data_IF_783800256237
#
_entry.id   IF_783800256237
#
_cell.length_a   1.000
_cell.length_b   1.000
_cell.length_c   1.000
_cell.angle_alpha   90.00
_cell.angle_beta   90.00
_cell.angle_gamma   90.00
#
_symmetry.space_group_name_H-M   'P 1'
#
loop_
_entity.id
_entity.type
_entity.pdbx_description
1 polymer ?
#
# COMPACT_ATOMS: atom_id res chain seq x y z
N UNK A 1 49.13 21.45 72.47
CA UNK A 1 49.65 22.00 71.89
C UNK A 1 49.40 21.59 70.27
N UNK A 2 49.11 22.07 69.79
CA UNK A 2 48.21 22.58 68.32
C UNK A 2 46.53 22.38 67.97
N UNK A 3 46.06 24.04 68.15
CA UNK A 3 44.53 24.32 67.91
C UNK A 3 44.44 23.83 66.11
N UNK A 4 43.28 22.84 65.75
CA UNK A 4 43.18 22.88 64.40
C UNK A 4 41.19 23.78 64.41
N UNK A 5 41.71 24.50 63.46
CA UNK A 5 40.94 25.38 63.10
C UNK A 5 39.76 24.93 62.09
N UNK A 6 38.39 24.37 62.34
CA UNK A 6 37.77 23.83 61.75
C UNK A 6 36.34 25.45 60.65
N UNK A 7 36.99 25.28 59.75
CA UNK A 7 36.65 26.28 58.22
C UNK A 7 35.37 25.44 58.16
N UNK A 8 33.98 25.88 58.42
CA UNK A 8 32.31 26.10 57.83
C UNK A 8 32.43 26.56 56.48
N UNK A 9 32.42 25.66 55.77
CA UNK A 9 32.10 25.93 54.28
C UNK A 9 30.97 25.75 54.11
N UNK A 10 30.05 27.06 53.75
CA UNK A 10 28.66 27.04 53.70
C UNK A 10 28.70 26.75 52.23
N UNK A 11 28.22 25.91 51.47
CA UNK A 11 28.07 25.70 49.95
C UNK A 11 25.90 25.88 50.14
N UNK A 12 26.34 27.21 49.41
CA UNK A 12 24.55 27.13 48.57
C UNK A 12 24.43 26.64 47.62
N UNK A 13 23.21 25.39 47.51
CA UNK A 13 23.00 24.32 46.57
C UNK A 13 21.82 25.27 46.04
N UNK A 14 22.48 25.99 44.86
CA UNK A 14 21.47 26.70 43.95
C UNK A 14 20.67 25.21 43.22
N UNK A 15 19.59 25.24 43.58
CA UNK A 15 18.52 24.32 43.17
C UNK A 15 17.83 24.85 41.68
N UNK A 16 18.68 24.52 40.59
CA UNK A 16 18.02 24.78 39.18
C UNK A 16 17.04 23.66 39.00
N UNK A 17 15.89 24.17 38.57
CA UNK A 17 14.78 23.84 38.34
C UNK A 17 14.74 23.21 37.06
N UNK A 18 15.55 22.31 36.51
CA UNK A 18 15.57 21.79 35.12
C UNK A 18 14.13 21.06 34.81
N UNK A 19 13.36 21.91 34.29
CA UNK A 19 12.22 21.38 33.36
C UNK A 19 12.80 20.41 32.39
N UNK A 20 12.05 18.91 33.09
CA UNK A 20 12.57 18.03 32.08
C UNK A 20 11.00 18.13 31.04
N UNK A 21 11.50 18.58 30.18
CA UNK A 21 10.67 18.58 28.43
C UNK A 21 10.74 17.24 28.12
N UNK A 22 9.81 16.72 28.44
CA UNK A 22 9.61 16.00 27.58
C UNK A 22 9.26 15.50 26.49
N UNK A 23 10.26 15.82 25.71
CA UNK A 23 10.19 15.31 24.05
C UNK A 23 9.34 14.29 23.78
N UNK A 24 7.88 14.03 23.66
CA UNK A 24 7.39 13.36 23.10
C UNK A 24 7.68 13.34 21.47
N UNK A 25 8.59 12.24 21.31
CA UNK A 25 8.86 11.85 19.91
C UNK A 25 7.57 11.71 19.07
N UNK A 26 7.16 12.59 18.33
CA UNK A 26 5.82 12.37 17.49
C UNK A 26 6.60 10.89 16.30
N UNK A 27 6.37 9.85 16.67
CA UNK A 27 7.15 8.77 15.67
C UNK A 27 6.22 9.25 14.59
N UNK A 28 6.59 9.87 13.28
CA UNK A 28 5.85 10.20 12.23
C UNK A 28 6.22 8.91 11.27
N UNK A 29 5.18 8.14 10.99
CA UNK A 29 5.22 6.79 10.14
C UNK A 29 5.48 7.22 9.22
N UNK A 30 6.14 6.10 8.44
CA UNK A 30 6.07 6.61 7.14
C UNK A 30 5.19 6.08 5.99
N UNK A 31 4.89 6.86 4.79
CA UNK A 31 3.77 6.39 4.12
C UNK A 31 3.87 4.49 4.02
N UNK A 32 4.65 4.05 4.09
CA UNK A 32 4.58 2.41 3.91
C UNK A 32 3.39 1.88 5.48
N UNK A 33 4.10 2.30 6.27
CA UNK A 33 3.70 2.25 7.71
C UNK A 33 1.88 2.38 7.68
N UNK A 34 1.53 3.76 7.13
CA UNK A 34 0.34 4.20 7.00
C UNK A 34 -0.59 3.38 6.25
N UNK A 35 -0.06 3.47 4.86
CA UNK A 35 -0.20 2.45 3.82
C UNK A 35 -0.67 0.94 4.57
N UNK A 36 -0.03 0.05 5.39
CA UNK A 36 -0.08 -1.26 5.89
C UNK A 36 -1.11 -0.97 6.93
N UNK A 37 -1.21 0.11 7.58
CA UNK A 37 -1.95 -0.14 8.70
C UNK A 37 -3.96 0.35 8.63
N UNK A 38 -3.29 1.45 6.98
CA UNK A 38 -5.14 1.28 6.35
C UNK A 38 -5.39 -0.21 5.69
N UNK A 39 -4.33 -0.90 5.23
CA UNK A 39 -4.63 -2.44 4.60
C UNK A 39 -5.52 -3.16 6.01
N UNK A 40 -4.19 -3.16 7.06
CA UNK A 40 -4.99 -3.77 8.10
C UNK A 40 -6.54 -3.74 8.63
N UNK A 41 -6.92 -2.45 8.84
CA UNK A 41 -7.96 -1.72 9.04
C UNK A 41 -9.19 -2.21 8.24
N UNK A 42 -9.13 -2.77 6.60
CA UNK A 42 -9.77 -2.85 5.91
C UNK A 42 -10.22 -4.50 6.18
N UNK A 43 -9.65 -5.25 6.76
CA UNK A 43 -10.07 -6.58 7.30
C UNK A 43 -10.84 -6.91 8.30
N UNK A 44 -11.91 -7.01 7.53
CA UNK A 44 -13.17 -7.22 8.76
C UNK A 44 -13.61 -8.88 9.08
N UNK A 45 -13.30 -9.77 8.47
CA UNK A 45 -13.50 -11.38 8.41
C UNK A 45 -12.22 -12.35 7.38
N UNK A 46 -12.32 -13.62 7.96
CA UNK A 46 -11.58 -14.27 7.21
C UNK A 46 -12.09 -14.93 6.15
N UNK A 47 -11.33 -14.91 4.93
CA UNK A 47 -12.09 -15.41 4.00
C UNK A 47 -10.95 -15.73 3.07
N UNK A 48 -11.20 -15.92 1.59
CA UNK A 48 -9.96 -16.45 0.44
C UNK A 48 -9.51 -14.85 -0.20
N UNK A 49 -8.13 -15.33 -0.17
CA UNK A 49 -7.03 -14.12 -0.50
C UNK A 49 -7.70 -13.44 -1.93
N UNK A 50 -7.23 -12.36 -1.22
CA UNK A 50 -7.86 -11.39 -2.39
C UNK A 50 -6.39 -9.96 -2.64
N UNK A 51 -6.81 -9.23 -3.32
CA UNK A 51 -6.26 -8.13 -4.05
C UNK A 51 -6.68 -6.48 -3.33
N UNK A 52 -5.45 -6.09 -2.79
CA UNK A 52 -6.19 -4.62 -2.89
C UNK A 52 -4.80 -3.72 -3.40
N UNK A 53 -4.87 -3.08 -4.25
CA UNK A 53 -4.00 -2.40 -4.80
C UNK A 53 -2.71 -3.03 -5.06
N UNK A 54 -1.82 -2.97 -4.48
CA UNK A 54 -0.25 -3.63 -4.68
C UNK A 54 0.04 -4.97 -3.82
N UNK A 55 -1.38 -5.20 -2.69
CA UNK A 55 -0.88 -6.20 -1.89
C UNK A 55 -1.69 -7.27 -2.13
N UNK A 56 -1.24 -8.58 -1.85
CA UNK A 56 -2.43 -9.59 -1.97
C UNK A 56 -2.66 -10.05 -0.12
N UNK A 57 -3.68 -10.06 0.22
CA UNK A 57 -4.07 -10.45 1.75
C UNK A 57 -4.95 -11.45 1.86
N UNK A 58 -4.01 -12.58 3.04
CA UNK A 58 -4.33 -13.74 2.79
C UNK A 58 -5.04 -13.64 4.50
N UNK A 59 -5.68 -14.88 5.17
CA UNK A 59 -6.41 -14.54 5.98
C UNK A 59 -6.92 -15.60 6.75
N UNK A 60 -7.26 -16.06 7.85
CA UNK A 60 -7.60 -17.47 8.44
C UNK A 60 -8.22 -16.93 9.70
N UNK A 61 -9.13 -18.04 10.08
CA UNK A 61 -9.67 -18.16 11.24
C UNK A 61 -9.09 -19.34 11.65
N UNK A 62 -8.37 -19.96 12.83
CA UNK A 62 -7.98 -20.57 13.24
C UNK A 62 -7.91 -20.65 15.08
N UNK A 63 -7.86 -21.98 15.58
CA UNK A 63 -7.55 -21.94 16.96
C UNK A 63 -5.83 -22.12 17.22
N UNK A 64 -5.48 -22.37 15.60
CA UNK A 64 -4.07 -22.51 15.93
C UNK A 64 -3.28 -21.51 16.40
N UNK A 65 -1.85 -22.46 17.50
CA UNK A 65 -1.00 -21.01 17.80
C UNK A 65 -0.07 -20.59 17.09
N UNK A 66 -0.04 -20.89 15.92
CA UNK A 66 0.74 -20.67 14.65
C UNK A 66 0.41 -21.14 13.46
N UNK A 67 0.40 -19.55 12.77
CA UNK A 67 -0.18 -20.12 11.40
C UNK A 67 1.07 -19.11 10.60
N UNK A 68 1.81 -19.63 9.58
CA UNK A 68 2.70 -19.11 8.35
C UNK A 68 1.76 -19.78 6.83
N UNK A 69 2.43 -19.11 6.30
CA UNK A 69 2.54 -19.24 4.83
C UNK A 69 4.18 -19.32 4.09
N UNK A 70 3.52 -20.19 3.46
CA UNK A 70 4.99 -20.06 1.99
C UNK A 70 4.84 -20.05 0.79
N UNK A 71 5.71 -19.68 -0.35
CA UNK A 71 4.84 -19.34 -1.65
C UNK A 71 5.79 -20.30 -3.08
N UNK A 72 5.20 -20.46 -3.59
CA UNK A 72 5.91 -21.16 -4.80
C UNK A 72 7.27 -20.52 -5.51
N UNK A 73 6.63 -19.12 -5.62
CA UNK A 73 7.81 -18.00 -6.14
C UNK A 73 9.45 -18.06 -5.26
N UNK A 74 8.89 -18.65 -4.15
CA UNK A 74 10.55 -18.32 -3.06
C UNK A 74 10.75 -20.06 -3.16
N UNK A 75 10.22 -20.71 -3.89
CA UNK A 75 10.58 -22.54 -3.40
C UNK A 75 10.10 -22.79 -2.57
N UNK A 76 9.34 -22.13 -1.53
CA UNK A 76 9.01 -22.78 -0.04
C UNK A 76 10.15 -22.77 0.29
N UNK A 77 11.09 -21.79 0.44
CA UNK A 77 12.06 -21.85 1.49
C UNK A 77 11.77 -20.97 2.91
N UNK A 78 10.95 -19.98 2.69
CA UNK A 78 10.50 -19.26 3.99
C UNK A 78 9.04 -19.27 4.26
N UNK A 79 9.07 -19.34 5.43
CA UNK A 79 7.60 -19.44 5.95
C UNK A 79 8.02 -17.74 6.94
N UNK A 80 6.76 -17.53 6.40
CA UNK A 80 5.85 -16.30 6.57
C UNK A 80 5.28 -16.45 7.45
N UNK A 81 5.33 -15.98 9.00
CA UNK A 81 4.54 -15.83 9.96
C UNK A 81 3.40 -15.04 9.90
N UNK A 82 1.83 -15.52 10.18
CA UNK A 82 0.91 -14.72 10.15
C UNK A 82 0.86 -13.85 11.84
N UNK A 83 0.07 -12.13 11.36
CA UNK A 83 0.06 -11.30 12.89
C UNK A 83 -1.61 -11.97 13.06
N UNK A 84 -1.84 -11.26 14.00
CA UNK A 84 -2.75 -11.44 14.43
C UNK A 84 -3.62 -9.86 14.78
N UNK A 85 -4.99 -9.83 13.66
CA UNK A 85 -6.02 -8.74 14.09
C UNK A 85 -7.09 -9.09 15.52
N UNK A 86 -7.04 -8.37 16.29
CA UNK A 86 -8.15 -8.68 17.37
C UNK A 86 -9.20 -7.68 17.49
N UNK A 87 -10.15 -8.35 17.47
CA UNK A 87 -11.34 -7.51 17.81
C UNK A 87 -12.02 -7.02 18.88
N UNK A 88 -11.96 -5.80 19.26
CA UNK A 88 -12.33 -5.26 20.85
C UNK A 88 -13.73 -4.76 20.35
N UNK A 89 -14.91 -4.99 21.19
CA UNK A 89 -16.48 -4.97 21.51
C UNK A 89 -16.33 -3.42 21.95
N UNK A 90 -17.59 -2.72 22.45
CA UNK A 90 -17.98 -1.93 23.01
C UNK A 90 -17.50 -2.11 24.88
N UNK A 91 -17.63 -2.71 25.31
CA UNK A 91 -16.90 -3.16 26.48
C UNK A 91 -15.59 -3.60 26.86
N UNK A 92 -14.88 -3.48 25.53
CA UNK A 92 -13.38 -3.37 25.49
C UNK A 92 -12.87 -4.99 25.91
N UNK A 93 -13.65 -5.93 25.66
CA UNK A 93 -13.51 -7.14 25.64
C UNK A 93 -13.29 -7.32 24.12
N UNK A 94 -12.28 -8.98 23.89
CA UNK A 94 -11.75 -9.36 22.97
C UNK A 94 -12.88 -10.37 22.39
N UNK A 95 -13.69 -9.66 21.04
CA UNK A 95 -14.73 -10.61 20.49
C UNK A 95 -14.60 -11.52 19.54
N UNK A 96 -13.25 -11.36 19.18
CA UNK A 96 -12.94 -12.47 18.44
C UNK A 96 -11.04 -11.95 17.66
N UNK A 97 -10.98 -12.63 17.29
CA UNK A 97 -9.56 -12.60 16.08
C UNK A 97 -9.36 -13.72 14.66
N UNK A 98 -8.70 -12.82 13.86
CA UNK A 98 -8.37 -12.79 12.56
C UNK A 98 -6.69 -13.19 12.38
N UNK A 99 -6.18 -13.97 11.77
CA UNK A 99 -5.17 -14.31 11.69
C UNK A 99 -4.63 -13.92 9.78
N UNK A 100 -3.70 -13.36 9.64
CA UNK A 100 -3.75 -12.44 8.13
C UNK A 100 -2.03 -12.17 8.29
N UNK A 101 -1.78 -12.33 7.09
CA UNK A 101 -0.66 -11.96 6.04
C UNK A 101 -0.99 -11.09 5.05
N UNK A 102 -0.15 -10.03 5.06
CA UNK A 102 -0.37 -9.00 3.71
C UNK A 102 0.94 -9.22 3.18
N UNK A 103 0.66 -9.29 1.62
CA UNK A 103 2.02 -9.62 0.94
C UNK A 103 1.76 -8.64 -0.14
N UNK A 104 3.08 -7.91 -0.22
CA UNK A 104 3.31 -6.89 -1.37
C UNK A 104 3.95 -7.56 -2.67
N UNK A 105 2.90 -7.83 -4.09
CA UNK A 105 2.95 -8.98 -4.73
C UNK A 105 4.01 -8.50 -5.42
N UNK A 106 5.26 -9.17 -5.96
CA UNK A 106 6.30 -8.89 -6.62
C UNK A 106 6.15 -8.45 -7.97
N UNK A 107 6.66 -7.34 -8.99
CA UNK A 107 5.11 -7.22 -10.27
C UNK A 107 5.53 -7.85 -11.25
N UNK A 108 6.21 -9.30 -11.62
CA UNK A 108 6.47 -10.26 -12.52
C UNK A 108 5.85 -11.55 -11.65
N UNK A 109 4.96 -11.15 -10.52
CA UNK A 109 3.91 -12.53 -10.17
C UNK A 109 2.47 -12.44 -10.31
N UNK A 110 1.77 -13.12 -11.09
CA UNK A 110 0.75 -13.41 -11.60
C UNK A 110 -0.34 -13.94 -10.90
N UNK A 111 0.36 -15.17 -10.46
CA UNK A 111 0.18 -16.10 -10.41
C UNK A 111 0.44 -16.67 -8.76
N UNK A 112 0.05 -16.69 -7.78
CA UNK A 112 0.52 -17.38 -6.51
C UNK A 112 0.25 -18.45 -5.96
N UNK A 113 1.20 -20.05 -6.32
CA UNK A 113 0.82 -20.68 -5.79
C UNK A 113 1.45 -20.77 -3.69
N UNK A 114 0.68 -21.36 -2.90
CA UNK A 114 0.74 -21.38 -1.87
C UNK A 114 0.40 -22.60 -0.92
N UNK A 115 1.09 -22.86 0.12
CA UNK A 115 0.62 -23.27 1.50
C UNK A 115 0.80 -22.93 2.82
N UNK A 116 -0.31 -23.50 3.57
CA UNK A 116 -0.38 -22.89 4.70
C UNK A 116 0.42 -23.39 5.53
N UNK A 117 0.85 -23.50 6.63
CA UNK A 117 1.57 -24.15 7.79
C UNK A 117 0.89 -23.70 9.24
N UNK A 118 0.07 -24.55 9.95
CA UNK A 118 -0.97 -24.54 10.95
C UNK A 118 -0.11 -25.30 11.93
N UNK A 119 0.03 -24.93 12.82
CA UNK A 119 0.94 -25.51 13.86
C UNK A 119 1.78 -26.73 13.50
N UNK A 120 2.82 -26.18 12.39
CA UNK A 120 3.86 -27.33 12.01
C UNK A 120 3.36 -27.86 10.69
N UNK A 121 1.74 -28.21 10.87
CA UNK A 121 1.37 -28.68 9.28
C UNK A 121 1.35 -27.85 8.40
N UNK A 122 1.70 -28.62 6.88
CA UNK A 122 1.71 -28.03 5.59
C UNK A 122 0.55 -28.30 5.00
N UNK A 123 -0.58 -27.38 5.22
CA UNK A 123 -1.71 -27.86 4.50
C UNK A 123 -1.93 -27.25 3.14
N UNK A 124 -3.27 -27.28 2.44
CA UNK A 124 -3.75 -26.24 1.41
C UNK A 124 -4.44 -25.27 2.35
N UNK A 125 -4.81 -24.07 1.89
CA UNK A 125 -5.67 -22.90 2.48
C UNK A 125 -7.49 -23.29 2.65
N UNK A 126 -7.85 -23.92 3.56
CA UNK A 126 -9.35 -24.08 4.06
C UNK A 126 -10.27 -23.05 3.24
N UNK A 127 -9.66 -21.80 3.60
CA UNK A 127 -10.59 -20.70 3.01
C UNK A 127 -10.68 -20.70 1.61
N UNK A 128 -10.05 -21.11 1.04
CA UNK A 128 -9.83 -21.13 -0.54
C UNK A 128 -10.09 -22.16 -1.38
N UNK A 129 -10.80 -21.96 -2.01
CA UNK A 129 -11.41 -23.21 -2.61
C UNK A 129 -10.85 -23.32 -4.65
N UNK A 130 -9.69 -22.58 -4.69
CA UNK A 130 -8.99 -22.46 -5.76
C UNK A 130 -7.28 -22.67 -4.99
N UNK A 131 -7.43 -24.12 -6.17
CA UNK A 131 -6.06 -25.20 -6.13
C UNK A 131 -5.89 -25.76 -7.31
N UNK A 132 -4.60 -26.09 -7.36
CA UNK A 132 -3.71 -26.27 -8.67
C UNK A 132 -2.73 -27.52 -8.31
N UNK A 133 -2.90 -28.73 -8.82
CA UNK A 133 -1.85 -29.68 -9.05
C UNK A 133 -0.31 -29.62 -9.49
N UNK A 134 0.47 -29.42 -8.54
CA UNK A 134 1.86 -29.07 -8.89
C UNK A 134 2.14 -30.67 -9.18
N UNK A 135 2.71 -31.06 -10.53
CA UNK A 135 3.41 -32.17 -11.27
C UNK A 135 4.50 -32.39 -10.61
N UNK A 136 5.43 -31.60 -10.51
CA UNK A 136 7.01 -31.78 -10.17
C UNK A 136 7.25 -32.22 -8.78
N UNK A 137 6.24 -31.35 -7.89
CA UNK A 137 6.08 -31.88 -6.48
C UNK A 137 5.66 -32.63 -5.78
N UNK A 138 4.51 -33.06 -7.10
CA UNK A 138 3.58 -34.34 -6.45
C UNK A 138 2.38 -33.70 -5.52
N UNK A 139 2.18 -32.45 -5.23
CA UNK A 139 1.71 -31.77 -4.38
C UNK A 139 0.05 -31.02 -4.93
N UNK A 140 -0.66 -30.71 -4.11
CA UNK A 140 -1.64 -29.83 -4.69
C UNK A 140 -1.52 -28.91 -3.55
N UNK A 141 -1.57 -27.46 -4.07
CA UNK A 141 -1.31 -26.08 -3.91
C UNK A 141 -2.79 -25.49 -3.84
N UNK A 142 -2.66 -24.25 -2.91
CA UNK A 142 -3.41 -23.15 -3.09
C UNK A 142 -3.49 -22.22 -4.26
N UNK A 143 -4.17 -22.28 -4.81
CA UNK A 143 -4.25 -21.09 -6.10
C UNK A 143 -4.98 -19.55 -5.86
N UNK A 144 -4.23 -18.51 -5.91
CA UNK A 144 -4.07 -16.73 -6.38
C UNK A 144 -4.16 -16.36 -7.53
N UNK A 145 -4.95 -15.98 -8.31
CA UNK A 145 -4.47 -15.32 -9.24
C UNK A 145 -4.75 -13.52 -8.68
N UNK A 146 -3.08 -13.01 -8.70
CA UNK A 146 -2.45 -11.97 -8.41
C UNK A 146 -2.80 -11.17 -9.19
N UNK A 147 -3.01 -11.62 -11.04
CA UNK A 147 -3.23 -11.04 -12.11
C UNK A 147 -4.24 -9.22 -11.86
N UNK A 148 -3.63 -8.26 -11.73
CA UNK A 148 -4.13 -6.70 -11.83
C UNK A 148 -4.53 -6.67 -13.17
N UNK A 149 -5.79 -6.11 -13.32
CA UNK A 149 -6.28 -5.53 -14.83
C UNK A 149 -5.38 -4.27 -14.51
N UNK A 150 -5.49 -4.42 -16.06
CA UNK A 150 -3.77 -3.47 -16.64
C UNK A 150 -5.10 -2.25 -16.97
N UNK A 151 -4.96 -0.96 -16.63
CA UNK A 151 -6.22 -0.21 -16.77
C UNK A 151 -5.56 0.37 -18.43
N UNK A 152 -6.41 0.09 -19.06
CA UNK A 152 -6.19 0.43 -20.22
C UNK A 152 -6.53 2.21 -21.34
N UNK A 153 -7.51 2.83 -20.48
CA UNK A 153 -7.40 4.18 -20.71
C UNK A 153 -8.22 4.55 -19.29
N UNK A 154 -8.10 6.28 -19.70
CA UNK A 154 -8.43 7.58 -18.46
C UNK A 154 -9.73 6.99 -18.24
N UNK A 155 -10.44 7.11 -16.73
CA UNK A 155 -12.13 6.86 -16.61
C UNK A 155 -11.87 7.47 -15.39
N UNK A 156 -13.44 7.62 -15.00
CA UNK A 156 -13.68 7.79 -13.53
C UNK A 156 -13.68 6.12 -13.14
N UNK A 157 -13.28 6.27 -11.84
CA UNK A 157 -13.62 5.25 -10.71
C UNK A 157 -14.33 5.70 -9.40
N UNK A 158 -14.36 4.70 -8.13
CA UNK A 158 -15.42 4.77 -7.52
C UNK A 158 -14.45 5.88 -6.08
N UNK A 159 -15.57 6.37 -5.83
CA UNK A 159 -15.28 7.22 -4.96
C UNK A 159 -14.84 8.73 -5.36
N UNK A 160 -15.36 9.39 -6.35
CA UNK A 160 -15.27 9.80 -7.38
C UNK A 160 -13.42 10.61 -7.62
N UNK A 161 -13.01 9.53 -7.86
CA UNK A 161 -11.52 9.97 -8.45
C UNK A 161 -11.40 9.34 -9.76
N UNK A 162 -10.28 10.10 -10.68
CA UNK A 162 -10.18 10.33 -11.87
C UNK A 162 -8.66 9.18 -11.93
N UNK A 163 -8.92 7.87 -12.77
CA UNK A 163 -7.73 7.57 -13.26
C UNK A 163 -7.10 7.43 -14.31
N UNK A 164 -5.85 8.21 -14.39
CA UNK A 164 -5.53 8.89 -15.83
C UNK A 164 -4.58 7.59 -16.39
N UNK A 165 -4.16 7.00 -17.40
CA UNK A 165 -3.51 5.98 -18.10
C UNK A 165 -3.03 6.97 -19.16
N UNK A 166 -1.74 6.56 -19.42
CA UNK A 166 -0.70 7.00 -20.36
C UNK A 166 0.25 5.49 -20.92
N UNK A 167 -0.29 5.32 -22.17
CA UNK A 167 0.67 4.68 -22.87
C UNK A 167 1.73 4.53 -23.74
N UNK A 168 2.78 4.70 -23.28
CA UNK A 168 4.25 4.94 -23.92
C UNK A 168 5.06 3.91 -23.94
N UNK A 169 6.85 4.24 -23.75
CA UNK A 169 7.99 3.03 -23.80
C UNK A 169 7.77 3.21 -22.18
N UNK A 170 8.16 1.94 -21.85
CA UNK A 170 8.51 1.76 -20.66
C UNK A 170 10.02 2.03 -20.26
N UNK A 171 10.40 2.52 -18.59
CA UNK A 171 11.07 3.36 -18.24
C UNK A 171 10.97 4.36 -18.08
N UNK A 172 10.04 5.40 -18.58
CA UNK A 172 9.71 6.75 -18.94
C UNK A 172 9.28 7.35 -17.80
N UNK A 173 10.15 8.74 -17.41
CA UNK A 173 9.11 9.50 -16.97
C UNK A 173 8.22 10.33 -17.09
N UNK A 174 6.49 9.53 -16.41
CA UNK A 174 5.25 9.96 -17.32
C UNK A 174 5.11 11.02 -16.00
N UNK A 175 4.43 12.09 -16.64
CA UNK A 175 3.46 13.19 -15.49
C UNK A 175 1.86 13.19 -16.53
N UNK A 176 1.43 13.66 -15.26
CA UNK A 176 0.20 14.71 -15.58
C UNK A 176 -0.35 15.68 -15.14
N UNK A 177 -0.73 16.57 -15.82
CA UNK A 177 -1.14 17.88 -15.54
C UNK A 177 -2.39 18.51 -15.48
N UNK A 178 -3.32 19.52 -15.71
CA UNK A 178 -4.58 19.91 -16.44
C UNK A 178 -4.68 21.00 -15.02
N UNK A 179 -5.93 21.74 -15.23
CA UNK A 179 -6.54 22.74 -14.71
C UNK A 179 -6.85 22.64 -13.26
N UNK A 180 -6.80 21.28 -12.89
CA UNK A 180 -6.63 21.07 -11.36
C UNK A 180 -5.29 21.16 -10.81
N UNK A 181 -4.35 21.14 -11.62
CA UNK A 181 -2.77 21.48 -10.84
C UNK A 181 -2.71 23.07 -11.92
N UNK A 182 -3.21 24.27 -12.17
CA UNK A 182 -2.83 25.29 -13.10
C UNK A 182 -2.01 24.80 -14.12
N UNK A 183 -2.24 23.69 -14.81
CA UNK A 183 -0.91 23.30 -16.11
C UNK A 183 0.14 23.07 -15.18
N UNK A 184 0.45 23.22 -14.14
CA UNK A 184 2.03 22.50 -13.52
C UNK A 184 2.06 21.48 -13.80
N UNK A 185 2.82 20.71 -14.69
CA UNK A 185 3.34 19.48 -14.79
C UNK A 185 3.89 19.01 -14.39
N UNK A 186 4.38 19.56 -13.09
CA UNK A 186 5.68 18.85 -11.96
C UNK A 186 4.98 18.00 -10.39
N UNK A 187 3.70 18.51 -10.67
CA UNK A 187 3.27 18.59 -9.20
C UNK A 187 2.82 16.82 -9.34
N UNK A 188 2.49 16.02 -10.05
CA UNK A 188 1.81 14.74 -10.10
C UNK A 188 2.65 13.97 -10.85
N UNK A 189 3.78 12.89 -10.50
CA UNK A 189 4.68 11.64 -11.38
C UNK A 189 3.25 10.48 -11.72
N UNK A 190 3.31 9.80 -12.70
CA UNK A 190 2.58 8.78 -12.66
C UNK A 190 3.45 7.59 -12.84
N UNK A 191 2.77 6.31 -12.20
CA UNK A 191 3.41 4.99 -11.99
C UNK A 191 3.66 4.12 -12.56
N UNK A 192 4.48 3.51 -13.27
CA UNK A 192 4.55 2.15 -14.64
C UNK A 192 3.88 1.34 -13.79
N UNK A 193 2.82 0.87 -14.35
CA UNK A 193 1.88 -0.52 -13.51
C UNK A 193 1.93 -1.36 -14.41
N UNK A 194 3.09 -1.23 -15.79
CA UNK A 194 2.95 -2.67 -16.66
C UNK A 194 4.33 -2.31 -17.73
N UNK A 195 4.80 -2.61 -18.56
CA UNK A 195 5.55 -2.42 -19.22
C UNK A 195 4.91 -1.28 -20.13
N UNK A 196 5.58 0.34 -20.12
CA UNK A 196 5.03 0.88 -20.98
C UNK A 196 2.99 1.78 -20.65
N UNK A 197 2.88 0.99 -19.47
CA UNK A 197 1.91 1.64 -19.45
C UNK A 197 1.79 2.10 -18.17
N UNK A 198 1.42 3.37 -17.63
CA UNK A 198 1.79 4.54 -16.62
C UNK A 198 0.12 4.81 -16.10
N UNK A 199 -0.11 4.93 -14.55
CA UNK A 199 -1.45 4.92 -14.11
C UNK A 199 -1.04 6.11 -12.91
N UNK A 200 -2.11 7.17 -13.25
CA UNK A 200 -2.15 8.15 -11.40
C UNK A 200 -3.47 8.49 -11.55
N UNK A 201 -3.68 8.51 -10.09
CA UNK A 201 -5.24 8.41 -9.22
C UNK A 201 -5.11 9.35 -8.48
N UNK A 202 -6.19 10.12 -8.73
CA UNK A 202 -6.20 11.10 -8.10
C UNK A 202 -8.34 11.53 -7.54
N UNK A 203 -8.90 12.07 -6.37
CA UNK A 203 -9.93 12.30 -5.94
C UNK A 203 -10.14 14.18 -6.51
N UNK A 204 -10.94 13.81 -6.50
CA UNK A 204 -11.61 15.33 -7.20
C UNK A 204 -12.89 15.73 -7.17
N UNK A 205 -13.23 17.18 -7.32
CA UNK A 205 -14.73 17.77 -7.22
C UNK A 205 -15.19 17.03 -7.84
N UNK A 206 -16.47 16.86 -8.26
CA UNK A 206 -17.31 17.03 -9.88
C UNK A 206 -16.81 18.49 -10.04
N UNK A 207 -17.12 17.89 -11.61
CA UNK A 207 -16.25 19.25 -12.68
C UNK A 207 -15.56 19.05 -13.64
N UNK A 208 -15.51 19.87 -14.56
CA UNK A 208 -14.30 19.23 -15.83
C UNK A 208 -13.02 19.65 -15.81
N UNK A 209 -12.21 18.65 -16.30
CA UNK A 209 -11.01 18.24 -16.06
C UNK A 209 -10.31 18.53 -17.46
N UNK A 210 -9.47 19.80 -17.53
CA UNK A 210 -8.49 19.19 -18.89
C UNK A 210 -7.03 19.00 -18.32
N UNK A 211 -7.02 17.96 -19.29
CA UNK A 211 -5.38 17.49 -19.01
C UNK A 211 -4.63 17.03 -19.89
N UNK A 212 -3.39 17.02 -19.71
CA UNK A 212 -1.81 16.33 -20.71
C UNK A 212 -1.49 15.49 -20.09
N UNK A 213 -0.67 14.83 -20.59
CA UNK A 213 0.74 14.02 -20.62
C UNK A 213 1.44 14.81 -20.60
N UNK A 214 2.75 14.34 -19.58
CA UNK A 214 4.30 14.96 -20.18
C UNK A 214 5.00 14.03 -20.12
N UNK A 215 5.83 13.73 -20.72
CA UNK A 215 7.43 13.51 -20.84
C UNK A 215 8.53 14.28 -21.38
N UNK A 216 9.56 14.43 -20.19
CA UNK A 216 10.13 15.72 -20.24
C UNK A 216 9.76 17.27 -20.23
N UNK A 217 9.95 17.91 -21.41
CA UNK A 217 9.37 19.30 -21.76
C UNK A 217 8.09 19.01 -22.85
N UNK A 218 7.75 17.59 -23.17
CA UNK A 218 6.52 17.95 -24.09
C UNK A 218 5.47 17.36 -23.59
N UNK A 219 4.08 18.28 -24.00
CA UNK A 219 2.93 17.79 -23.67
C UNK A 219 2.28 16.85 -24.78
N UNK A 220 1.64 15.62 -24.40
CA UNK A 220 0.45 15.44 -25.40
C UNK A 220 -1.28 14.97 -24.63
N UNK A 221 -1.74 15.37 -25.30
CA UNK A 221 -3.04 14.70 -25.13
C UNK A 221 -3.39 13.54 -25.00
N UNK A 222 -4.17 12.81 -23.97
CA UNK A 222 -4.71 11.82 -24.13
C UNK A 222 -5.37 11.14 -25.88
N UNK A 223 -4.14 9.64 -25.68
CA UNK A 223 -4.67 9.48 -27.37
C UNK A 223 -5.87 8.52 -27.16
N UNK A 224 -6.35 7.89 -25.61
CA UNK A 224 -7.58 7.25 -25.32
C UNK A 224 -8.85 7.58 -25.56
N UNK A 225 -9.05 9.06 -25.00
CA UNK A 225 -10.31 9.80 -24.96
C UNK A 225 -10.21 10.75 -26.17
N UNK A 226 -11.33 10.31 -26.35
CA UNK A 226 -11.46 11.20 -27.85
C UNK A 226 -11.68 12.58 -27.36
N UNK A 227 -12.48 13.28 -26.40
CA UNK A 227 -12.43 14.34 -25.68
C UNK A 227 -11.77 15.34 -25.86
N UNK A 228 -11.68 15.91 -26.84
CA UNK A 228 -10.46 17.27 -27.04
C UNK A 228 -10.53 18.65 -26.63
N UNK A 229 -10.00 18.85 -26.20
CA UNK A 229 -9.66 20.92 -25.95
C UNK A 229 -8.52 21.50 -26.28
N UNK A 230 -8.40 22.87 -25.74
CA UNK A 230 -6.91 23.33 -26.38
C UNK A 230 -6.52 24.26 -24.48
N UNK A 231 -5.42 24.21 -23.92
CA UNK A 231 -4.69 24.94 -23.08
C UNK A 231 -5.10 26.42 -23.53
N UNK A 232 -4.64 27.09 -22.55
CA UNK A 232 -4.55 28.69 -22.52
C UNK A 232 -3.38 28.44 -23.37
N UNK A 233 -2.65 28.13 -23.59
CA UNK A 233 -1.15 28.58 -24.37
C UNK A 233 -1.54 27.82 -25.83
N UNK A 234 -2.57 27.26 -26.30
CA UNK A 234 -2.96 26.70 -27.67
C UNK A 234 -2.49 25.35 -27.66
N UNK A 235 -2.20 24.14 -26.65
CA UNK A 235 -2.34 22.91 -26.93
C UNK A 235 -3.28 21.90 -27.16
N UNK A 236 -3.10 21.27 -27.47
CA UNK A 236 -4.24 19.72 -27.58
C UNK A 236 -3.87 19.33 -25.98
N UNK A 237 -5.07 19.36 -25.70
CA UNK A 237 -5.57 18.74 -23.87
C UNK A 237 -6.94 17.88 -24.33
N UNK A 238 -6.72 17.18 -23.08
CA UNK A 238 -8.21 15.92 -23.41
C UNK A 238 -8.96 16.37 -22.31
N UNK A 239 -10.57 16.28 -22.41
CA UNK A 239 -11.18 16.50 -21.39
C UNK A 239 -11.77 15.42 -20.75
N UNK A 240 -12.21 15.68 -19.40
CA UNK A 240 -13.00 14.14 -18.48
C UNK A 240 -13.76 15.32 -17.74
N UNK A 241 -15.16 14.79 -17.54
CA UNK A 241 -16.30 15.10 -16.69
C UNK A 241 -16.11 14.23 -15.35
N UNK A 242 -16.31 14.41 -14.39
CA UNK A 242 -16.88 14.13 -12.68
C UNK A 242 -18.11 14.31 -12.85
N UNK A 243 -18.89 13.48 -12.40
CA UNK A 243 -20.45 13.69 -12.02
C UNK A 243 -20.19 13.92 -10.69
#
# INVERSE_FOLDING_TARGET
MKKILCAIFSVFLFLSSAELFSAESKVMLTDEELDYAELVNTIQDAGSPYLKGDYAIFTSKSNARHIGIAFDFEGFKTIHSFKIKKFIDMEYKEAGSIYFYILKVPKNVLEINYRLIIDGLWTVDPLNDETVFNRETNLVLSHFNASREIPQVTEKISGGKIRFVYKGKSGQKVRVGGNFTNWDSWIYQMSEVAPGIYQFEIPLPPGKYEYAFYTGINSFPDSGNPQKCYTPDGKTASLIVLD
#
